data_IF_035250352620
#
_entry.id   IF_035250352620
#
_cell.length_a   1.000
_cell.length_b   1.000
_cell.length_c   1.000
_cell.angle_alpha   90.00
_cell.angle_beta   90.00
_cell.angle_gamma   90.00
#
_symmetry.space_group_name_H-M   'P 1'
#
loop_
_entity.id
_entity.type
_entity.pdbx_description
1 polymer ?
#
# COMPACT_ATOMS: atom_id res chain seq x y z
N UNK A 1 -2.95 7.28 7.69
CA UNK A 1 -1.67 6.36 7.64
C UNK A 1 -1.50 7.90 6.80
N UNK A 2 -0.19 8.02 6.86
CA UNK A 2 0.08 9.29 5.98
C UNK A 2 1.87 9.10 5.22
N UNK A 3 2.04 9.62 4.19
CA UNK A 3 3.20 9.49 3.08
C UNK A 3 4.09 10.88 3.24
N UNK A 4 5.47 10.05 3.82
CA UNK A 4 6.47 11.24 3.58
C UNK A 4 7.46 11.47 2.47
N UNK A 5 7.27 12.15 1.53
CA UNK A 5 8.20 12.37 0.21
C UNK A 5 9.07 13.19 0.40
N UNK A 6 10.28 12.94 0.06
CA UNK A 6 11.15 13.90 -0.59
C UNK A 6 12.57 13.67 -1.80
N UNK A 7 13.21 14.68 -2.27
CA UNK A 7 14.17 14.65 -3.18
C UNK A 7 15.67 13.26 -3.05
N UNK A 8 16.08 13.25 -1.94
CA UNK A 8 17.04 12.66 -0.97
C UNK A 8 16.58 11.84 0.55
N UNK A 9 17.09 10.81 0.97
CA UNK A 9 16.83 9.82 2.13
C UNK A 9 17.22 10.79 3.10
N UNK A 10 18.35 11.63 2.81
CA UNK A 10 18.84 12.42 4.19
C UNK A 10 17.41 13.10 4.58
N UNK A 11 16.92 14.06 3.56
CA UNK A 11 15.69 15.03 3.65
C UNK A 11 14.55 14.18 4.29
N UNK A 12 14.28 13.03 3.65
CA UNK A 12 13.11 12.65 3.90
C UNK A 12 13.31 12.30 5.85
N UNK A 13 14.62 11.52 5.91
CA UNK A 13 14.59 11.47 7.30
C UNK A 13 14.31 12.76 7.80
N UNK A 14 14.81 13.93 7.97
CA UNK A 14 14.66 14.91 8.14
C UNK A 14 13.38 15.51 8.69
N UNK A 15 12.38 15.33 7.36
CA UNK A 15 11.11 15.72 7.53
C UNK A 15 10.04 15.02 8.28
N UNK A 16 10.39 13.15 8.26
CA UNK A 16 10.30 12.26 9.71
C UNK A 16 9.92 13.00 10.68
N UNK A 17 11.79 13.23 11.02
CA UNK A 17 11.42 13.49 12.51
C UNK A 17 10.65 15.04 13.07
N UNK A 18 10.79 15.54 12.15
CA UNK A 18 9.83 16.94 12.11
C UNK A 18 8.32 16.74 11.92
N UNK A 19 8.30 16.12 11.52
CA UNK A 19 6.80 15.46 11.38
C UNK A 19 6.31 14.70 12.45
N UNK A 20 7.33 13.89 13.51
CA UNK A 20 6.89 12.84 14.64
C UNK A 20 6.55 14.12 15.24
N UNK A 21 7.81 14.77 14.98
CA UNK A 21 7.72 15.80 17.05
C UNK A 21 6.57 16.75 17.11
N UNK A 22 5.86 16.81 15.36
CA UNK A 22 5.33 18.37 16.09
C UNK A 22 3.96 17.28 15.99
N UNK A 23 3.80 15.78 15.53
CA UNK A 23 2.69 15.43 16.01
C UNK A 23 2.64 14.57 17.70
N UNK A 24 4.02 14.63 18.66
CA UNK A 24 3.94 14.28 19.36
C UNK A 24 3.81 15.36 20.40
N UNK A 25 4.03 16.98 19.80
CA UNK A 25 3.65 18.21 20.42
C UNK A 25 2.00 18.57 20.90
N UNK A 26 1.48 17.97 19.26
CA UNK A 26 0.29 17.79 19.45
C UNK A 26 -0.76 16.84 20.35
N UNK A 27 0.15 15.94 21.23
CA UNK A 27 -0.34 15.54 21.58
C UNK A 27 -1.11 13.78 20.82
N UNK A 28 -0.15 13.57 19.57
CA UNK A 28 -0.40 12.54 19.03
C UNK A 28 0.31 11.46 19.32
N UNK A 29 -0.21 10.23 19.39
CA UNK A 29 0.84 9.01 19.45
C UNK A 29 1.29 8.38 17.92
N UNK A 30 2.18 8.38 17.12
CA UNK A 30 2.48 7.42 15.92
C UNK A 30 2.80 6.28 16.70
N UNK A 31 2.00 5.04 15.78
CA UNK A 31 1.97 3.69 15.97
C UNK A 31 3.68 3.08 15.90
N UNK A 32 4.59 3.19 16.57
CA UNK A 32 6.26 2.79 15.71
C UNK A 32 5.62 1.59 14.84
N UNK A 33 5.10 0.76 15.61
CA UNK A 33 5.24 -1.36 15.46
C UNK A 33 4.51 -1.18 14.01
N UNK A 34 3.83 -0.44 13.63
CA UNK A 34 2.66 -0.36 12.67
C UNK A 34 3.36 0.66 10.95
N UNK A 35 4.66 1.30 11.34
CA UNK A 35 5.02 2.12 10.56
C UNK A 35 5.90 1.81 9.82
N UNK A 36 6.06 2.35 8.69
CA UNK A 36 7.68 2.13 8.21
C UNK A 36 8.15 3.01 7.55
N UNK A 37 9.38 3.34 8.31
CA UNK A 37 10.28 4.37 9.25
C UNK A 37 11.82 4.48 8.14
N UNK A 38 11.94 3.22 7.40
CA UNK A 38 13.16 3.62 6.95
C UNK A 38 12.60 3.69 4.95
N UNK A 39 13.77 4.75 4.45
CA UNK A 39 13.51 5.48 2.94
C UNK A 39 13.40 4.01 2.19
N UNK A 40 12.02 4.42 1.70
CA UNK A 40 12.05 3.28 0.35
C UNK A 40 11.89 3.69 -0.48
N UNK A 41 11.79 3.15 -1.74
CA UNK A 41 11.16 3.74 -3.13
C UNK A 41 10.37 2.68 -3.63
N UNK A 42 10.00 1.62 -2.66
CA UNK A 42 8.92 0.53 -2.67
C UNK A 42 8.28 0.44 -1.57
N UNK A 43 6.84 0.32 -1.44
CA UNK A 43 6.42 0.61 -0.28
C UNK A 43 4.51 0.23 -0.61
N UNK A 44 4.14 -0.21 0.67
CA UNK A 44 2.65 -0.20 0.74
C UNK A 44 2.14 1.31 1.45
N UNK A 45 1.28 1.42 0.50
CA UNK A 45 -0.01 2.49 0.85
C UNK A 45 -0.74 2.85 0.35
N UNK A 46 -2.28 2.88 1.15
CA UNK A 46 -3.56 2.92 0.81
C UNK A 46 -4.12 1.62 -0.18
N UNK A 47 -3.93 0.54 0.19
CA UNK A 47 -3.50 -0.66 -0.76
C UNK A 47 -3.40 -0.93 -1.75
N UNK A 48 -2.08 -0.28 -1.84
CA UNK A 48 -1.08 -0.35 -3.19
C UNK A 48 0.21 -0.44 -3.04
N UNK A 49 1.01 -1.03 -3.53
CA UNK A 49 2.02 -0.91 -3.69
C UNK A 49 2.78 -0.05 -4.57
N UNK A 50 3.05 0.90 -3.63
CA UNK A 50 4.13 2.30 -4.90
C UNK A 50 5.38 1.99 -4.84
N UNK A 51 5.51 1.97 -6.72
CA UNK A 51 7.25 1.97 -7.09
C UNK A 51 7.41 3.15 -7.55
N UNK A 52 8.37 4.38 -6.60
CA UNK A 52 8.29 5.62 -7.01
C UNK A 52 9.74 5.53 -8.26
N UNK A 53 10.36 4.18 -8.25
CA UNK A 53 11.45 4.08 -9.14
C UNK A 53 10.56 3.66 -10.84
N UNK A 54 9.45 3.41 -10.63
CA UNK A 54 8.39 3.04 -12.10
C UNK A 54 7.86 4.28 -12.02
N UNK A 55 7.77 4.95 -10.98
CA UNK A 55 6.37 5.79 -11.04
C UNK A 55 5.29 5.02 -11.40
N UNK A 56 5.15 3.97 -10.69
CA UNK A 56 4.01 3.18 -10.84
C UNK A 56 3.51 2.61 -9.46
N UNK A 57 2.12 2.61 -9.26
CA UNK A 57 1.34 2.15 -8.60
C UNK A 57 0.99 0.09 -8.36
N UNK A 58 1.22 -0.68 -7.76
CA UNK A 58 0.85 -2.10 -8.08
C UNK A 58 0.10 -2.91 -7.18
N UNK A 59 -1.16 -3.30 -7.69
CA UNK A 59 -2.18 -4.23 -6.60
C UNK A 59 -0.91 -4.97 -5.63
N UNK A 60 -1.31 -5.07 -4.59
CA UNK A 60 -0.31 -5.45 -3.11
C UNK A 60 -0.60 -7.07 -3.61
N UNK A 61 0.72 -8.13 -3.33
CA UNK A 61 0.58 -8.87 -3.93
C UNK A 61 -0.55 -10.26 -3.24
N UNK A 62 -1.01 -10.03 -1.88
CA UNK A 62 -2.07 -10.56 -1.65
C UNK A 62 -3.38 -10.39 -2.41
N UNK A 63 -3.47 -9.54 -3.00
CA UNK A 63 -4.76 -9.12 -4.20
C UNK A 63 -4.47 -9.72 -5.11
N UNK A 64 -3.01 -9.99 -5.94
CA UNK A 64 -3.00 -10.48 -7.10
C UNK A 64 -3.12 -11.95 -6.76
N UNK A 65 -2.74 -13.00 -5.66
CA UNK A 65 -2.77 -14.33 -5.13
C UNK A 65 -4.27 -14.33 -5.17
N UNK A 66 -5.21 -13.46 -4.57
CA UNK A 66 -6.92 -14.26 -4.51
C UNK A 66 -7.01 -13.73 -5.44
N UNK A 67 -6.93 -13.02 -6.26
CA UNK A 67 -7.06 -12.83 -7.33
C UNK A 67 -6.91 -14.23 -8.99
N UNK A 68 -5.83 -14.67 -8.87
CA UNK A 68 -4.92 -15.44 -9.41
C UNK A 68 -6.07 -16.84 -9.23
N UNK A 69 -6.34 -17.15 -7.61
CA UNK A 69 -6.80 -18.34 -6.66
C UNK A 69 -8.59 -18.37 -7.25
N UNK A 70 -8.79 -17.15 -7.91
CA UNK A 70 -10.25 -17.19 -8.53
C UNK A 70 -10.01 -17.25 -10.05
N UNK A 71 -9.11 -17.15 -11.05
CA UNK A 71 -9.24 -16.99 -12.39
C UNK A 71 -9.52 -18.74 -13.19
N UNK A 72 -9.49 -19.90 -12.46
CA UNK A 72 -9.57 -20.91 -12.97
C UNK A 72 -11.06 -21.36 -12.48
N UNK A 73 -12.17 -20.47 -11.66
CA UNK A 73 -13.54 -20.51 -11.58
C UNK A 73 -14.25 -19.82 -12.68
N UNK A 74 -13.47 -19.25 -13.86
CA UNK A 74 -14.12 -18.11 -14.94
C UNK A 74 -13.12 -19.06 -16.02
N UNK A 75 -14.28 -19.89 -16.19
CA UNK A 75 -14.76 -21.31 -17.91
C UNK A 75 -15.93 -20.80 -18.29
N UNK A 76 -15.83 -20.73 -19.86
CA UNK A 76 -16.60 -20.59 -20.65
C UNK A 76 -17.81 -21.70 -20.04
N UNK A 77 -19.02 -20.93 -20.25
CA UNK A 77 -20.23 -21.89 -19.97
C UNK A 77 -20.80 -21.89 -18.27
N UNK A 78 -19.61 -21.57 -17.47
CA UNK A 78 -19.49 -21.66 -15.75
C UNK A 78 -20.83 -20.91 -15.59
N UNK A 79 -21.64 -20.76 -14.65
CA UNK A 79 -22.39 -20.54 -13.68
C UNK A 79 -21.81 -20.02 -12.42
N UNK A 80 -21.47 -18.47 -12.32
CA UNK A 80 -20.18 -17.82 -11.13
C UNK A 80 -21.70 -17.51 -10.76
N UNK A 81 -21.19 -17.62 -8.65
CA UNK A 81 -22.10 -16.16 -8.04
C UNK A 81 -21.03 -14.59 -8.27
N UNK A 82 -21.86 -13.78 -8.69
CA UNK A 82 -21.62 -12.39 -8.66
C UNK A 82 -20.65 -11.63 -8.03
N UNK A 83 -20.57 -12.36 -6.67
CA UNK A 83 -19.83 -11.75 -5.65
C UNK A 83 -18.45 -12.33 -5.67
N UNK A 84 -18.27 -13.94 -7.11
CA UNK A 84 -16.83 -14.40 -7.23
C UNK A 84 -16.87 -13.35 -8.37
N UNK A 85 -17.12 -12.55 -9.10
CA UNK A 85 -17.27 -11.79 -10.30
C UNK A 85 -16.42 -10.60 -9.83
N UNK A 86 -17.41 -9.75 -8.67
CA UNK A 86 -16.69 -8.61 -8.04
C UNK A 86 -15.48 -8.83 -7.49
N UNK A 87 -15.36 -9.83 -7.22
CA UNK A 87 -13.84 -9.75 -5.88
C UNK A 87 -13.03 -10.00 -7.41
N UNK A 88 -13.10 -10.79 -8.18
CA UNK A 88 -12.00 -11.30 -9.44
C UNK A 88 -11.96 -9.44 -9.86
N UNK A 89 -12.85 -8.36 -10.22
CA UNK A 89 -12.43 -7.56 -10.48
C UNK A 89 -11.84 -6.12 -9.51
N UNK A 90 -11.37 -6.91 -7.93
CA UNK A 90 -10.80 -6.23 -7.11
C UNK A 90 -11.88 -5.51 -6.29
N UNK A 91 -13.39 -5.59 -5.95
CA UNK A 91 -14.15 -5.64 -5.64
C UNK A 91 -14.55 -5.87 -4.06
#
# INVERSE_FOLDING_TARGET
>A
DWLIKARSPELVLHHLQSTTQLLFDLGFWVNMPKSHLEPSQRLLFIGAVLDTTLNRAFPPPQRIQDIQALIPMFKSGAVIPVLKVLRLLGL
#
